data_IF_315500655524
#
_entry.id   IF_315500655524
#
_cell.length_a   1.000
_cell.length_b   1.000
_cell.length_c   1.000
_cell.angle_alpha   90.00
_cell.angle_beta   90.00
_cell.angle_gamma   90.00
#
_symmetry.space_group_name_H-M   'P 1'
#
loop_
_entity.id
_entity.type
_entity.pdbx_description
1 polymer ?
#
# COMPACT_ATOMS: atom_id res chain seq x y z
N UNK A 1 -29.52 3.07 13.76
CA UNK A 1 -28.60 2.40 12.98
C UNK A 1 -28.31 3.09 11.79
N UNK A 2 -27.56 4.31 11.37
CA UNK A 2 -27.89 4.45 9.80
C UNK A 2 -26.82 5.33 10.08
N UNK A 3 -25.31 5.16 10.52
CA UNK A 3 -23.66 5.56 10.18
C UNK A 3 -22.68 3.95 10.56
N UNK A 4 -23.53 2.51 10.62
CA UNK A 4 -22.34 2.11 11.05
C UNK A 4 -21.59 1.28 9.95
N UNK A 5 -22.50 1.56 8.08
CA UNK A 5 -22.40 1.22 6.96
C UNK A 5 -21.96 2.04 6.09
N UNK A 6 -21.85 3.64 6.37
CA UNK A 6 -21.28 4.30 5.77
C UNK A 6 -19.99 4.53 5.35
N UNK A 7 -19.70 3.47 4.28
CA UNK A 7 -18.64 3.50 3.39
C UNK A 7 -18.27 4.07 2.46
N UNK A 8 -19.15 5.27 2.58
CA UNK A 8 -18.60 6.69 1.76
C UNK A 8 -17.32 7.27 2.76
N UNK A 9 -17.50 7.11 4.07
CA UNK A 9 -16.79 7.76 5.19
C UNK A 9 -15.43 7.12 5.30
N UNK A 10 -14.73 5.92 4.92
CA UNK A 10 -13.67 5.08 4.70
C UNK A 10 -13.09 4.99 3.22
N UNK A 11 -14.34 4.76 2.58
CA UNK A 11 -13.70 5.32 0.79
C UNK A 11 -12.88 6.51 0.70
N UNK A 12 -13.69 7.80 1.36
CA UNK A 12 -12.90 9.07 1.50
C UNK A 12 -11.65 9.33 2.36
N UNK A 13 -11.60 8.44 3.19
CA UNK A 13 -10.48 8.55 3.75
C UNK A 13 -9.12 7.99 3.46
N UNK A 14 -9.48 6.26 2.22
CA UNK A 14 -8.53 5.61 1.45
C UNK A 14 -7.99 6.52 0.08
N UNK A 15 -9.00 7.70 0.08
CA UNK A 15 -8.67 8.78 -1.59
C UNK A 15 -8.59 9.86 -0.84
N UNK A 16 -8.98 10.29 0.01
CA UNK A 16 -7.82 11.82 0.76
C UNK A 16 -7.09 11.83 0.32
N UNK A 17 -7.31 12.68 -0.53
CA UNK A 17 -5.62 13.95 -1.08
C UNK A 17 -4.36 14.06 -0.51
N UNK A 18 -3.43 13.18 -1.16
CA UNK A 18 -1.77 13.65 -0.53
C UNK A 18 -1.79 15.19 0.21
N UNK A 19 -1.42 15.76 0.72
CA UNK A 19 -1.23 16.95 1.62
C UNK A 19 0.27 17.32 0.85
N UNK A 20 -0.43 18.72 0.25
CA UNK A 20 0.48 19.15 -0.51
C UNK A 20 1.77 19.44 0.00
N UNK A 21 1.66 19.81 1.53
CA UNK A 21 2.55 20.64 2.38
C UNK A 21 3.61 19.75 3.14
N UNK A 22 3.16 18.37 2.73
CA UNK A 22 4.39 17.61 3.02
C UNK A 22 5.83 17.63 2.27
N UNK A 23 7.07 17.87 2.92
CA UNK A 23 7.97 18.05 2.12
C UNK A 23 8.32 16.60 1.46
N UNK A 24 8.14 16.25 0.01
CA UNK A 24 8.28 15.23 -0.83
C UNK A 24 9.92 15.20 -0.72
N UNK A 25 10.68 14.92 0.46
CA UNK A 25 11.87 14.20 0.59
C UNK A 25 12.13 13.09 -0.71
N UNK A 26 12.40 12.97 -1.66
CA UNK A 26 12.64 12.14 -2.80
C UNK A 26 13.29 10.69 -2.24
N UNK A 27 14.55 10.88 -1.38
CA UNK A 27 15.03 10.01 -0.24
C UNK A 27 13.89 8.98 0.07
N UNK A 28 13.14 10.01 1.05
CA UNK A 28 11.54 8.88 2.06
C UNK A 28 10.81 8.38 1.08
N UNK A 29 10.32 8.78 -0.27
CA UNK A 29 9.76 8.46 -1.22
C UNK A 29 10.10 7.30 -1.87
N UNK A 30 11.58 7.12 -2.24
CA UNK A 30 12.25 6.06 -2.78
C UNK A 30 12.64 5.11 -1.87
N UNK A 31 12.91 5.56 -0.49
CA UNK A 31 13.11 4.67 0.80
C UNK A 31 11.88 3.43 0.77
N UNK A 32 10.95 4.15 0.75
CA UNK A 32 9.24 3.49 0.93
C UNK A 32 9.08 2.52 -0.17
N UNK A 33 9.45 3.14 -1.42
CA UNK A 33 9.40 2.48 -3.06
C UNK A 33 9.85 1.20 -2.42
N UNK A 34 11.20 1.47 -2.56
CA UNK A 34 12.20 0.04 -2.17
C UNK A 34 11.84 -1.02 -1.85
N UNK A 35 11.37 -0.64 -0.75
CA UNK A 35 10.61 -1.06 0.39
C UNK A 35 9.85 -2.07 0.18
N UNK A 36 8.35 -1.57 -0.61
CA UNK A 36 7.54 -1.99 -1.31
C UNK A 36 8.08 -2.96 -2.60
N UNK A 37 8.99 -3.06 -3.24
CA UNK A 37 9.36 -4.04 -4.16
C UNK A 37 9.78 -4.65 -3.43
N UNK A 38 11.03 -4.84 -2.93
CA UNK A 38 11.72 -5.90 -2.17
C UNK A 38 10.03 -7.19 -1.28
N UNK A 39 9.43 -6.47 -0.69
CA UNK A 39 8.10 -7.35 -0.36
C UNK A 39 7.71 -7.74 -1.33
N UNK A 40 7.40 -7.43 -2.63
CA UNK A 40 6.62 -7.94 -3.70
C UNK A 40 7.57 -9.05 -4.22
N UNK A 41 8.39 -8.98 -4.21
CA UNK A 41 9.36 -9.73 -4.90
C UNK A 41 9.60 -10.86 -4.34
N UNK A 42 9.76 -10.64 -3.16
CA UNK A 42 9.56 -11.86 -2.09
C UNK A 42 8.12 -12.61 -2.10
N UNK A 43 6.79 -12.13 -2.09
CA UNK A 43 5.69 -12.92 -2.15
C UNK A 43 5.99 -13.47 -3.61
N UNK A 44 6.04 -13.04 -4.45
CA UNK A 44 6.36 -13.56 -5.54
C UNK A 44 7.19 -15.27 -5.59
N UNK A 45 8.03 -14.83 -5.34
CA UNK A 45 9.07 -15.35 -5.13
C UNK A 45 8.49 -17.04 -3.95
N UNK A 46 8.06 -16.30 -2.75
CA UNK A 46 7.62 -17.67 -2.19
C UNK A 46 5.77 -18.43 -2.48
N UNK A 47 4.99 -17.49 -3.36
CA UNK A 47 4.07 -17.95 -4.31
C UNK A 47 4.38 -19.26 -5.23
N UNK A 48 5.85 -18.67 -6.50
CA UNK A 48 6.41 -19.64 -7.22
C UNK A 48 6.80 -20.60 -6.48
N UNK A 49 7.32 -20.67 -5.68
CA UNK A 49 8.18 -21.82 -4.38
C UNK A 49 7.14 -22.66 -3.84
N UNK A 50 5.80 -22.10 -3.39
CA UNK A 50 4.80 -22.78 -3.12
C UNK A 50 4.06 -24.06 -4.34
N UNK A 51 3.91 -22.79 -5.51
CA UNK A 51 3.27 -23.83 -6.42
C UNK A 51 4.36 -24.65 -7.33
N UNK A 52 5.54 -24.36 -7.20
CA UNK A 52 6.05 -25.65 -8.14
C UNK A 52 6.47 -26.50 -7.02
N UNK A 53 6.50 -26.16 -5.68
CA UNK A 53 6.43 -27.70 -4.28
C UNK A 53 5.68 -28.20 -3.88
N UNK A 54 3.84 -28.23 -4.45
CA UNK A 54 2.60 -28.46 -4.75
C UNK A 54 3.00 -29.55 -5.63
#
# INVERSE_FOLDING_TARGET
>A
MKGLFDFTEVATYFFRKNDPNRKSNFNLRAMHTINKISILMFLAAMVYFVIKHW
#
